data_IF_687743931903
#
_entry.id   IF_687743931903
#
_cell.length_a   1.000
_cell.length_b   1.000
_cell.length_c   1.000
_cell.angle_alpha   90.00
_cell.angle_beta   90.00
_cell.angle_gamma   90.00
#
_symmetry.space_group_name_H-M   'P 1'
#
loop_
_entity.id
_entity.type
_entity.pdbx_description
1 polymer ?
#
# COMPACT_ATOMS: atom_id res chain seq x y z
N UNK A 1 4.63 -16.52 -21.97
CA UNK A 1 4.24 -17.11 -20.63
C UNK A 1 3.65 -18.09 -20.38
N UNK A 2 4.17 -18.85 -19.96
CA UNK A 2 3.61 -20.41 -19.71
C UNK A 2 2.42 -20.50 -18.15
N UNK A 3 1.45 -20.64 -18.74
CA UNK A 3 0.16 -20.74 -17.88
C UNK A 3 0.37 -21.96 -16.70
N UNK A 4 0.74 -20.83 -15.52
CA UNK A 4 0.82 -21.64 -14.49
C UNK A 4 -0.14 -22.73 -13.74
N UNK A 5 0.05 -23.71 -13.97
CA UNK A 5 -0.91 -24.61 -13.16
C UNK A 5 -1.37 -24.18 -12.07
N UNK A 6 -3.12 -24.88 -12.08
CA UNK A 6 -3.90 -24.38 -11.08
C UNK A 6 -3.83 -25.11 -10.01
N UNK A 7 -2.83 -25.84 -9.49
CA UNK A 7 -2.34 -26.09 -8.40
C UNK A 7 -1.74 -25.44 -8.01
N UNK A 8 -0.31 -25.43 -8.57
CA UNK A 8 0.48 -23.71 -8.27
C UNK A 8 -0.15 -22.44 -8.06
N UNK A 9 -1.29 -22.12 -8.57
CA UNK A 9 -2.29 -20.36 -8.57
C UNK A 9 -2.50 -21.11 -7.00
N UNK A 10 -3.22 -22.40 -6.72
CA UNK A 10 -3.60 -22.16 -5.53
C UNK A 10 -2.95 -22.29 -4.34
N UNK A 11 -1.31 -22.61 -4.47
CA UNK A 11 -0.72 -22.95 -3.53
C UNK A 11 0.04 -21.79 -3.08
N UNK A 12 0.08 -20.63 -4.45
CA UNK A 12 0.44 -19.15 -4.14
C UNK A 12 -0.72 -18.17 -3.04
N UNK A 13 -1.81 -18.55 -4.00
CA UNK A 13 -3.02 -17.60 -3.01
C UNK A 13 -2.64 -17.84 -1.73
N UNK A 14 -2.96 -19.34 -1.37
CA UNK A 14 -2.71 -19.70 -0.07
C UNK A 14 -1.38 -19.75 0.51
N UNK A 15 -0.40 -19.44 -0.03
CA UNK A 15 0.93 -18.94 0.41
C UNK A 15 0.22 -16.94 1.20
N UNK A 16 0.34 -17.04 -0.31
CA UNK A 16 -0.04 -14.68 0.09
C UNK A 16 -0.67 -14.85 1.26
N UNK A 17 -2.31 -15.68 1.63
CA UNK A 17 -3.23 -15.56 2.54
C UNK A 17 -2.23 -15.97 4.13
N UNK A 18 -1.75 -16.78 3.73
CA UNK A 18 -0.94 -16.56 5.02
C UNK A 18 0.12 -15.92 5.34
N UNK A 19 0.43 -15.35 4.34
CA UNK A 19 1.41 -14.03 4.40
C UNK A 19 1.07 -13.29 5.26
N UNK A 20 -0.10 -12.76 4.45
CA UNK A 20 -1.07 -11.45 5.15
C UNK A 20 -1.49 -11.84 6.48
N UNK A 21 -1.55 -12.60 6.80
CA UNK A 21 -1.66 -13.10 8.25
C UNK A 21 -1.03 -13.14 9.58
N UNK A 22 -0.06 -13.65 9.36
CA UNK A 22 1.47 -13.12 9.75
C UNK A 22 1.94 -11.81 9.83
N UNK A 23 1.80 -11.17 8.33
CA UNK A 23 2.44 -9.37 8.42
C UNK A 23 1.72 -8.71 9.30
N UNK A 24 0.42 -8.93 9.47
CA UNK A 24 -1.03 -8.04 10.48
C UNK A 24 -0.39 -8.78 11.89
N UNK A 25 -0.10 -9.74 11.77
CA UNK A 25 0.22 -10.03 13.00
C UNK A 25 1.35 -9.88 13.86
N UNK A 26 2.23 -9.00 13.31
CA UNK A 26 3.58 -8.52 13.80
C UNK A 26 2.64 -7.28 14.87
N UNK A 27 2.10 -6.25 14.15
CA UNK A 27 1.03 -5.18 14.80
C UNK A 27 0.45 -5.39 15.80
N UNK A 28 -0.13 -6.77 15.81
CA UNK A 28 -1.54 -7.54 16.66
C UNK A 28 -0.54 -7.84 17.53
N UNK A 29 0.90 -8.42 17.65
CA UNK A 29 1.25 -9.36 18.51
C UNK A 29 1.97 -8.26 19.12
N UNK A 30 2.59 -7.56 19.02
CA UNK A 30 3.26 -6.44 19.56
C UNK A 30 2.76 -5.54 20.51
N UNK A 31 1.36 -4.88 20.05
CA UNK A 31 0.68 -4.20 20.28
C UNK A 31 -0.13 -5.03 22.10
N UNK A 32 -0.43 -6.42 21.46
CA UNK A 32 -0.56 -7.20 23.06
C UNK A 32 0.36 -7.37 23.84
N UNK A 33 1.65 -7.01 23.63
CA UNK A 33 3.03 -7.01 24.09
C UNK A 33 2.67 -5.76 24.61
N UNK A 34 1.85 -4.51 25.18
CA UNK A 34 2.33 -2.86 25.17
C UNK A 34 3.13 -2.07 24.63
N UNK A 35 3.22 -2.74 23.12
CA UNK A 35 3.67 -1.83 22.89
C UNK A 35 3.19 -0.67 22.27
N UNK A 36 3.34 0.59 22.64
CA UNK A 36 2.52 1.68 22.44
C UNK A 36 1.91 1.68 20.64
N UNK A 37 0.90 2.50 20.56
CA UNK A 37 0.71 2.67 19.11
C UNK A 37 1.33 4.12 18.60
N UNK A 38 2.07 4.27 17.54
CA UNK A 38 2.43 5.71 17.06
C UNK A 38 1.50 6.88 17.31
N UNK A 39 1.99 7.79 18.30
CA UNK A 39 1.53 8.84 18.81
C UNK A 39 2.70 9.94 18.49
N UNK A 40 2.05 11.31 17.74
CA UNK A 40 2.97 12.20 16.93
C UNK A 40 2.28 12.90 16.46
N UNK A 41 2.42 14.28 16.75
CA UNK A 41 2.23 15.35 15.73
C UNK A 41 3.64 16.13 14.66
N UNK A 42 3.16 15.59 13.95
CA UNK A 42 4.25 15.94 12.42
C UNK A 42 4.33 17.54 12.40
N UNK A 43 4.94 17.98 11.83
CA UNK A 43 5.21 19.95 11.46
C UNK A 43 4.35 19.49 9.90
N UNK A 44 3.91 21.13 10.01
CA UNK A 44 2.76 21.07 9.34
C UNK A 44 3.01 21.08 7.51
N UNK A 45 4.36 21.19 7.24
CA UNK A 45 4.54 20.40 5.83
C UNK A 45 5.19 18.75 5.46
N UNK A 46 4.82 17.94 6.96
CA UNK A 46 4.88 16.77 6.92
C UNK A 46 3.95 16.13 5.58
N UNK A 47 2.79 15.93 6.12
CA UNK A 47 1.59 15.38 5.56
C UNK A 47 2.18 15.79 4.13
N UNK A 48 2.29 17.00 3.87
CA UNK A 48 2.25 17.16 2.77
C UNK A 48 3.97 16.80 1.30
N UNK A 49 5.03 16.83 2.69
CA UNK A 49 6.04 15.70 2.02
C UNK A 49 5.80 13.70 1.75
N UNK A 50 5.05 13.72 2.93
CA UNK A 50 4.84 12.22 2.52
C UNK A 50 3.89 11.55 1.26
N UNK A 51 2.92 12.89 1.33
CA UNK A 51 2.00 12.69 0.05
C UNK A 51 2.69 12.81 -1.36
N UNK A 52 3.86 13.80 -1.23
CA UNK A 52 4.71 14.31 -2.43
C UNK A 52 5.57 12.53 -2.48
N UNK A 53 5.99 12.24 -1.90
CA UNK A 53 6.75 10.84 -1.52
C UNK A 53 6.31 10.15 -2.66
N UNK A 54 4.97 9.55 -1.81
CA UNK A 54 3.74 8.34 -2.39
C UNK A 54 3.77 9.00 -3.80
N UNK A 55 3.39 9.74 -4.28
CA UNK A 55 2.67 10.30 -5.57
C UNK A 55 4.62 9.98 -6.31
N UNK A 56 5.06 9.96 -5.88
CA UNK A 56 6.83 9.93 -6.75
C UNK A 56 6.96 8.37 -7.07
N UNK A 57 6.35 7.85 -5.75
CA UNK A 57 6.24 6.38 -5.89
C UNK A 57 5.02 5.71 -7.01
N UNK A 58 4.11 6.75 -7.11
CA UNK A 58 3.25 6.07 -7.92
C UNK A 58 3.55 6.19 -9.82
N UNK A 59 4.50 7.43 -9.47
CA UNK A 59 4.85 7.77 -11.20
C UNK A 59 6.29 6.32 -11.29
N UNK A 60 6.97 6.29 -10.31
CA UNK A 60 7.88 5.02 -10.67
C UNK A 60 6.72 3.49 -11.27
N UNK A 61 6.07 3.27 -10.29
CA UNK A 61 4.90 2.31 -10.61
C UNK A 61 4.36 2.51 -12.08
N UNK A 62 4.02 3.25 -12.56
CA UNK A 62 2.67 3.68 -13.52
C UNK A 62 3.68 3.49 -14.65
N UNK A 63 5.24 3.95 -14.61
CA UNK A 63 6.22 3.37 -15.60
C UNK A 63 6.46 2.26 -15.90
N UNK A 64 6.47 1.58 -14.62
CA UNK A 64 6.88 -0.25 -14.73
C UNK A 64 5.67 -0.91 -14.94
N UNK A 65 4.13 -0.53 -15.24
CA UNK A 65 3.26 -0.86 -15.54
C UNK A 65 3.34 -0.53 -17.00
N UNK A 66 3.89 0.47 -17.60
CA UNK A 66 3.66 0.85 -19.19
C UNK A 66 4.72 0.14 -19.72
N UNK A 67 6.32 -0.28 -18.89
CA UNK A 67 7.05 -1.15 -19.39
C UNK A 67 6.80 -2.54 -19.50
N UNK A 68 6.41 -3.01 -18.48
CA UNK A 68 5.29 -4.46 -18.35
C UNK A 68 4.33 -5.29 -19.50
N UNK A 69 4.08 -4.53 -20.14
CA UNK A 69 3.38 -4.57 -21.49
C UNK A 69 3.52 -3.33 -23.05
N UNK A 70 3.61 -4.13 -24.21
CA UNK A 70 4.24 -3.20 -25.07
C UNK A 70 2.76 -2.26 -24.99
N UNK A 71 3.05 -1.28 -24.77
CA UNK A 71 2.16 0.37 -24.98
C UNK A 71 0.42 -0.57 -25.06
N UNK A 72 0.01 -0.45 -23.24
CA UNK A 72 -0.93 -0.72 -22.37
C UNK A 72 -2.00 1.08 -22.95
N UNK A 73 -3.31 0.39 -23.26
CA UNK A 73 -4.14 1.72 -23.24
C UNK A 73 -4.13 2.36 -22.21
N UNK A 74 -4.78 4.18 -22.03
CA UNK A 74 -4.61 5.09 -21.10
C UNK A 74 -5.00 3.96 -19.87
N UNK A 75 -6.54 3.52 -20.01
CA UNK A 75 -7.59 3.09 -19.14
C UNK A 75 -6.82 2.12 -18.73
N UNK A 76 -6.22 0.71 -19.37
CA UNK A 76 -5.33 -0.14 -18.53
C UNK A 76 -4.05 0.07 -17.95
N UNK A 77 -3.31 1.49 -18.23
CA UNK A 77 -2.49 1.47 -17.09
C UNK A 77 -2.83 1.91 -15.88
N UNK A 78 -4.06 2.98 -15.87
CA UNK A 78 -4.62 3.62 -15.13
C UNK A 78 -5.42 3.02 -13.95
N UNK A 79 -6.18 1.79 -14.87
CA UNK A 79 -6.63 0.89 -14.10
C UNK A 79 -5.81 0.08 -12.81
N UNK A 80 -4.90 -0.15 -13.27
CA UNK A 80 -4.07 -1.24 -13.15
C UNK A 80 -3.39 -0.99 -11.86
N UNK A 81 -3.13 0.29 -11.91
CA UNK A 81 -2.46 1.60 -10.93
C UNK A 81 -3.04 2.05 -10.01
N UNK A 82 -4.13 2.31 -10.54
CA UNK A 82 -4.99 2.58 -9.58
C UNK A 82 -5.80 1.37 -8.28
N UNK A 83 -5.68 -0.26 -9.13
CA UNK A 83 -5.97 -1.30 -8.25
C UNK A 83 -5.07 -1.19 -7.35
N UNK A 84 -3.99 -1.07 -8.10
CA UNK A 84 -2.71 -1.60 -7.05
C UNK A 84 -2.45 -0.91 -5.58
N UNK A 85 -2.46 0.70 -6.15
CA UNK A 85 -2.45 1.65 -4.70
C UNK A 85 -3.58 2.01 -4.07
N UNK A 86 -4.85 1.09 -4.42
CA UNK A 86 -6.07 1.61 -3.48
C UNK A 86 -5.66 0.12 -2.70
N UNK A 87 -5.76 -1.21 -3.23
CA UNK A 87 -5.39 -2.34 -2.58
C UNK A 87 -4.09 -2.03 -0.96
N UNK A 88 -2.80 -2.24 -2.25
CA UNK A 88 -1.78 -1.25 -0.86
C UNK A 88 -2.01 -0.55 0.39
N UNK A 89 -3.05 0.61 -0.36
CA UNK A 89 -3.59 1.26 0.73
C UNK A 89 -4.72 1.34 1.69
N UNK A 90 -5.28 -0.53 1.17
CA UNK A 90 -6.48 -1.11 1.73
C UNK A 90 -7.67 -0.32 2.03
N UNK A 91 -7.44 0.76 0.97
CA UNK A 91 -9.16 1.21 0.75
C UNK A 91 -10.14 0.73 0.32
N UNK A 92 -10.15 -0.93 0.17
CA UNK A 92 -11.55 -1.42 -0.98
C UNK A 92 -12.18 -1.86 0.26
N UNK A 93 -11.40 -3.25 1.12
CA UNK A 93 -12.38 -4.27 1.97
C UNK A 93 -11.47 -3.65 3.51
N UNK A 94 -10.67 -3.90 3.70
CA UNK A 94 -9.57 -3.81 5.04
C UNK A 94 -9.98 -2.43 5.41
N UNK A 95 -9.42 -1.07 5.63
CA UNK A 95 -9.94 -0.32 6.26
C UNK A 95 -11.39 0.24 6.62
N UNK A 96 -11.85 0.22 6.03
CA UNK A 96 -13.74 0.22 6.00
C UNK A 96 -14.34 -0.85 6.83
N UNK A 97 -13.68 -2.18 6.84
CA UNK A 97 -14.55 -3.00 7.53
C UNK A 97 -13.94 -3.09 9.03
N UNK A 98 -12.72 -3.17 8.98
CA UNK A 98 -11.81 -2.88 10.07
C UNK A 98 -12.43 -1.76 11.39
N UNK A 99 -12.14 -0.42 10.69
CA UNK A 99 -12.45 0.60 11.38
C UNK A 99 -14.13 0.61 11.47
N UNK A 100 -15.09 -0.24 10.76
CA UNK A 100 -16.45 -0.24 10.79
C UNK A 100 -16.20 -0.87 11.91
N UNK A 101 -15.62 -2.09 12.33
CA UNK A 101 -16.16 -3.07 13.65
C UNK A 101 -15.30 -2.28 14.91
N UNK A 102 -14.49 -1.13 14.62
CA UNK A 102 -14.18 -0.52 16.02
C UNK A 102 -14.61 0.82 16.59
N UNK A 103 -16.04 1.10 14.98
CA UNK A 103 -16.32 2.47 15.74
C UNK A 103 -17.65 2.38 15.80
N UNK A 104 -18.47 1.66 16.21
CA UNK A 104 -19.68 1.29 16.69
C UNK A 104 -20.32 0.47 15.44
N UNK A 105 -19.40 -0.65 14.83
CA UNK A 105 -20.34 -0.94 13.93
C UNK A 105 -20.71 -0.32 12.46
N UNK A 106 -20.52 1.39 12.64
CA UNK A 106 -21.11 1.93 12.11
C UNK A 106 -20.48 2.16 10.35
N UNK A 107 -19.81 0.61 10.15
CA UNK A 107 -19.49 0.66 8.48
C UNK A 107 -19.88 1.68 7.46
N UNK A 108 -20.82 1.52 7.18
CA UNK A 108 -21.14 2.82 6.10
C UNK A 108 -20.71 3.96 6.21
N UNK A 109 -21.13 4.80 7.62
CA UNK A 109 -20.58 5.73 7.90
C UNK A 109 -19.08 6.32 8.13
N UNK A 110 -18.28 5.22 8.46
CA UNK A 110 -16.82 5.73 8.22
C UNK A 110 -16.53 5.33 6.72
N UNK A 111 -17.22 4.27 6.32
CA UNK A 111 -16.63 4.27 4.40
C UNK A 111 -16.95 5.58 3.84
N UNK A 112 -18.32 6.12 3.84
CA UNK A 112 -18.29 6.94 3.32
C UNK A 112 -17.08 8.13 3.68
N UNK A 113 -17.25 8.53 5.25
CA UNK A 113 -16.75 9.61 6.14
C UNK A 113 -14.95 10.04 5.93
N UNK A 114 -14.34 8.54 5.93
CA UNK A 114 -13.13 8.38 6.24
C UNK A 114 -12.75 7.86 5.02
N UNK A 115 -12.65 7.20 3.57
CA UNK A 115 -12.13 5.99 3.14
C UNK A 115 -12.90 6.45 1.50
N UNK A 116 -14.00 6.70 1.21
CA UNK A 116 -14.19 7.19 0.49
C UNK A 116 -13.48 8.39 -0.07
N UNK A 117 -13.46 9.31 0.44
CA UNK A 117 -12.78 10.29 -0.05
C UNK A 117 -11.10 10.22 -0.38
N UNK A 118 -10.25 9.40 0.78
CA UNK A 118 -9.65 8.75 -0.02
C UNK A 118 -9.02 7.84 -0.87
N UNK A 119 -10.14 7.17 -1.38
CA UNK A 119 -10.34 6.21 -2.72
C UNK A 119 -10.51 7.04 -3.78
N UNK A 120 -11.32 8.20 -3.51
CA UNK A 120 -11.74 9.29 -4.98
C UNK A 120 -10.37 9.53 -5.12
N UNK A 121 -9.66 10.46 -4.10
CA UNK A 121 -8.39 11.15 -4.28
C UNK A 121 -7.57 10.38 -4.95
N UNK A 122 -6.95 8.76 -4.46
CA UNK A 122 -6.34 7.93 -5.30
C UNK A 122 -6.68 7.92 -6.42
N UNK A 123 -7.96 7.59 -6.65
CA UNK A 123 -8.27 7.57 -8.32
C UNK A 123 -7.71 8.75 -9.25
N UNK A 124 -8.18 9.91 -8.72
CA UNK A 124 -8.06 10.92 -9.69
C UNK A 124 -6.22 11.50 -9.66
N UNK A 125 -5.68 11.15 -8.62
CA UNK A 125 -4.15 11.05 -8.70
C UNK A 125 -3.42 9.61 -9.65
N UNK A 126 -3.83 8.94 -9.27
CA UNK A 126 -3.46 8.14 -10.45
C UNK A 126 -3.63 8.15 -12.03
N UNK A 127 -4.64 8.76 -11.86
CA UNK A 127 -5.22 9.09 -13.38
C UNK A 127 -4.25 10.25 -13.87
N UNK A 128 -4.20 11.21 -12.97
CA UNK A 128 -3.41 12.11 -13.66
C UNK A 128 -1.47 12.15 -13.56
N UNK A 129 -1.22 10.91 -12.81
CA UNK A 129 0.38 10.69 -12.84
C UNK A 129 0.41 9.34 -14.19
N UNK A 130 -0.77 8.98 -14.34
CA UNK A 130 -0.43 8.36 -15.76
C UNK A 130 -0.52 8.93 -17.11
N UNK A 131 -1.15 10.08 -17.02
CA UNK A 131 -0.78 10.80 -17.89
C UNK A 131 0.27 12.08 -18.00
N UNK A 132 1.10 12.35 -17.04
CA UNK A 132 2.47 13.36 -16.72
C UNK A 132 3.02 11.50 -17.19
N UNK A 133 3.36 10.46 -16.89
CA UNK A 133 3.87 9.44 -17.43
C UNK A 133 3.83 8.93 -18.83
N UNK A 134 3.17 9.30 -19.53
CA UNK A 134 2.62 9.37 -20.62
C UNK A 134 2.93 9.98 -21.73
N UNK A 135 2.82 11.56 -21.18
CA UNK A 135 3.32 13.09 -22.27
C UNK A 135 4.74 12.37 -23.02
N UNK A 136 4.86 12.36 -24.27
CA UNK A 136 6.02 12.08 -25.25
C UNK A 136 6.90 13.57 -24.92
N UNK A 137 6.76 14.59 -24.81
CA UNK A 137 7.53 15.99 -24.75
C UNK A 137 8.26 16.08 -23.32
N UNK A 138 7.60 15.03 -22.20
CA UNK A 138 7.99 14.93 -20.79
C UNK A 138 8.96 13.75 -20.73
N UNK A 139 9.22 13.24 -21.30
CA UNK A 139 10.61 11.68 -21.79
C UNK A 139 11.73 12.04 -20.83
N UNK A 140 12.28 13.76 -19.94
CA UNK A 140 13.14 13.86 -19.29
C UNK A 140 12.51 13.69 -17.88
N UNK A 141 13.19 12.28 -17.38
CA UNK A 141 12.96 11.87 -15.82
C UNK A 141 12.98 12.92 -15.11
N UNK A 142 13.27 14.05 -15.10
CA UNK A 142 13.40 15.48 -13.82
C UNK A 142 12.13 15.71 -14.03
N UNK A 143 11.73 16.04 -15.40
CA UNK A 143 10.67 16.73 -15.87
C UNK A 143 9.20 16.40 -15.38
N UNK A 144 9.31 15.01 -15.35
CA UNK A 144 8.54 13.82 -14.92
C UNK A 144 7.84 14.40 -13.55
N UNK A 145 9.39 14.47 -12.76
CA UNK A 145 9.16 14.41 -11.38
C UNK A 145 9.31 15.75 -10.87
N UNK A 146 9.01 16.85 -11.29
CA UNK A 146 9.06 18.44 -11.37
C UNK A 146 7.31 18.25 -11.02
N UNK A 147 6.84 17.86 -12.56
CA UNK A 147 5.29 18.14 -12.76
C UNK A 147 4.05 17.28 -11.65
N UNK A 148 5.07 15.85 -10.75
CA UNK A 148 4.46 14.95 -10.13
C UNK A 148 4.17 15.93 -8.95
N UNK A 149 5.70 16.75 -8.80
CA UNK A 149 5.44 17.69 -7.87
C UNK A 149 4.53 18.81 -7.75
N UNK A 150 4.41 19.15 -8.77
CA UNK A 150 3.62 20.30 -9.07
C UNK A 150 2.24 19.89 -8.69
N UNK A 151 1.82 18.37 -9.38
CA UNK A 151 0.45 18.31 -9.63
C UNK A 151 0.17 17.54 -7.87
N UNK A 152 1.11 17.37 -6.92
CA UNK A 152 1.05 16.40 -5.76
C UNK A 152 0.34 18.17 -4.78
N UNK A 153 1.54 19.13 -4.73
CA UNK A 153 0.78 20.08 -4.17
C UNK A 153 -0.44 20.98 -4.58
N UNK A 154 -0.99 20.72 -5.53
CA UNK A 154 -2.18 21.46 -6.11
C UNK A 154 -2.97 20.34 -5.53
N UNK A 155 -3.01 19.30 -6.03
CA UNK A 155 -3.85 17.86 -5.25
C UNK A 155 -4.02 18.12 -3.79
N UNK A 156 -3.17 18.26 -3.01
CA UNK A 156 -2.77 18.39 -1.64
C UNK A 156 -3.40 19.36 -1.10
N UNK A 157 -3.53 20.72 -1.86
CA UNK A 157 -4.46 22.20 -0.80
C UNK A 157 -5.76 22.61 -1.88
N UNK A 158 -5.97 21.75 -3.00
CA UNK A 158 -7.46 22.14 -3.88
C UNK A 158 -7.81 20.86 -3.93
N UNK A 159 -7.69 19.85 -4.14
CA UNK A 159 -8.77 18.59 -4.71
C UNK A 159 -8.94 17.32 -3.13
N UNK A 160 -8.05 17.57 -2.06
CA UNK A 160 -8.56 16.65 -1.09
C UNK A 160 -9.03 17.52 -0.03
N UNK A 161 -9.04 19.29 0.01
CA UNK A 161 -10.27 19.38 0.89
C UNK A 161 -11.66 19.78 -0.19
N UNK A 162 -11.15 20.02 -1.03
CA UNK A 162 -12.73 19.71 -2.05
C UNK A 162 -13.55 18.75 -2.16
N UNK A 163 -13.02 17.18 -1.84
CA UNK A 163 -13.36 16.04 -1.89
C UNK A 163 -14.27 15.91 -0.53
N UNK A 164 -13.50 16.39 0.79
CA UNK A 164 -14.49 15.87 2.11
C UNK A 164 -16.07 16.99 1.62
N UNK A 165 -15.47 17.93 0.99
CA UNK A 165 -16.90 19.16 1.17
C UNK A 165 -17.64 18.59 0.39
N UNK A 166 -17.54 17.41 -0.67
CA UNK A 166 -18.62 17.13 -1.79
C UNK A 166 -19.13 16.01 -1.05
N UNK A 167 -18.66 15.37 0.24
CA UNK A 167 -18.67 14.19 0.94
C UNK A 167 -19.62 14.53 2.04
N UNK A 168 -19.30 15.95 2.44
CA UNK A 168 -19.94 16.14 3.91
C UNK A 168 -21.64 16.37 3.09
N UNK A 169 -22.10 16.83 2.37
CA UNK A 169 -23.72 16.48 2.30
C UNK A 169 -24.16 14.99 2.52
N UNK A 170 -23.34 14.38 2.41
CA UNK A 170 -23.89 12.84 2.80
C UNK A 170 -23.62 12.44 4.23
N UNK A 171 -23.25 13.04 4.84
CA UNK A 171 -22.93 12.38 6.36
C UNK A 171 -24.46 13.13 7.55
N UNK A 172 -25.27 13.98 7.09
CA UNK A 172 -27.00 13.57 7.52
C UNK A 172 -27.65 12.46 7.67
N UNK A 173 -27.33 11.57 6.37
CA UNK A 173 -28.01 10.34 5.78
C UNK A 173 -27.36 9.44 6.44
N UNK A 174 -26.80 9.36 7.65
CA UNK A 174 -25.54 8.48 7.98
C UNK A 174 -25.63 8.69 9.26
N UNK A 175 -25.84 7.65 10.39
CA UNK A 175 -26.22 6.98 11.81
C UNK A 175 -24.82 7.51 12.21
N UNK A 176 -24.40 8.50 12.93
CA UNK A 176 -22.75 8.66 13.63
C UNK A 176 -23.15 7.62 14.68
N UNK A 177 -21.41 7.22 14.50
CA UNK A 177 -21.27 6.20 16.12
C UNK A 177 -21.20 6.65 17.27
N UNK A 178 -21.31 6.30 17.84
CA UNK A 178 -22.03 6.05 19.05
C UNK A 178 -20.57 6.11 20.01
N UNK A 179 -19.67 7.52 20.82
CA UNK A 179 -18.54 7.31 21.03
C UNK A 179 -18.29 6.03 22.62
N UNK A 180 -19.34 5.44 22.96
CA UNK A 180 -19.58 4.41 23.70
C UNK A 180 -19.47 3.40 23.00
N UNK A 181 -19.69 3.01 21.80
CA UNK A 181 -19.62 1.71 21.02
C UNK A 181 -17.97 1.95 20.88
N UNK A 182 -17.10 2.80 20.78
CA UNK A 182 -15.82 3.07 20.05
C UNK A 182 -14.70 1.90 20.88
N UNK A 183 -14.22 0.95 20.48
CA UNK A 183 -13.40 0.07 21.18
C UNK A 183 -11.62 0.34 21.22
N UNK A 184 -10.77 0.23 22.23
CA UNK A 184 -9.86 0.73 22.61
C UNK A 184 -8.96 -0.11 21.94
N UNK A 185 -7.42 -0.18 22.20
CA UNK A 185 -6.59 -1.31 22.04
C UNK A 185 -6.56 -1.74 23.34
N UNK A 186 -5.95 -3.09 23.37
CA UNK A 186 -6.17 -3.87 22.48
C UNK A 186 -7.59 -4.56 22.03
N UNK A 187 -7.79 -4.31 20.78
CA UNK A 187 -8.98 -5.03 20.21
C UNK A 187 -9.42 -6.44 20.70
N UNK A 188 -10.38 -6.53 20.69
CA UNK A 188 -11.42 -8.18 20.57
C UNK A 188 -10.84 -8.69 19.41
N UNK A 189 -11.15 -10.29 19.72
CA UNK A 189 -10.20 -11.26 18.19
C UNK A 189 -10.73 -10.95 16.85
N UNK A 190 -12.33 -11.06 17.55
CA UNK A 190 -12.96 -10.51 15.88
C UNK A 190 -12.47 -9.14 15.02
N UNK A 191 -11.74 -8.48 15.63
CA UNK A 191 -11.37 -7.10 14.95
C UNK A 191 -9.86 -7.50 14.46
N UNK A 192 -9.25 -8.00 14.83
CA UNK A 192 -7.98 -9.38 14.62
C UNK A 192 -8.10 -9.83 13.58
N UNK A 193 -9.21 -11.26 13.65
CA UNK A 193 -9.10 -11.98 12.48
C UNK A 193 -9.66 -11.02 11.45
N UNK A 194 -10.67 -10.16 11.64
CA UNK A 194 -10.94 -9.61 10.46
C UNK A 194 -9.78 -8.28 9.79
N UNK A 195 -9.04 -8.10 10.14
CA UNK A 195 -7.73 -7.07 10.22
C UNK A 195 -7.21 -8.45 9.13
N UNK A 196 -6.53 -9.69 9.58
CA UNK A 196 -5.80 -10.70 9.04
C UNK A 196 -6.65 -10.66 8.08
N UNK A 197 -7.77 -11.37 7.43
CA UNK A 197 -8.43 -12.29 6.57
C UNK A 197 -8.06 -11.20 5.94
N UNK A 198 -8.53 -9.56 5.66
CA UNK A 198 -8.12 -8.96 4.94
C UNK A 198 -7.26 -7.99 4.49
N UNK A 199 -6.27 -8.25 5.03
CA UNK A 199 -4.98 -7.90 4.84
C UNK A 199 -4.09 -9.00 3.70
N UNK A 200 -4.84 -9.46 2.90
CA UNK A 200 -4.61 -10.62 1.41
C UNK A 200 -4.64 -9.07 0.67
N UNK A 201 -5.29 -7.66 0.40
CA UNK A 201 -5.45 -6.84 -0.60
C UNK A 201 -4.05 -6.03 -0.27
N UNK A 202 -3.47 -5.97 0.44
CA UNK A 202 -1.90 -5.10 0.11
C UNK A 202 -0.83 -6.52 -0.56
N UNK A 203 -0.99 -7.90 0.28
CA UNK A 203 -0.36 -8.43 0.03
C UNK A 203 -0.26 -8.77 -1.50
N UNK A 204 -1.27 -8.69 -1.79
CA UNK A 204 -1.30 -9.22 -3.54
C UNK A 204 -0.71 -8.17 -4.08
N UNK A 205 -0.78 -6.77 -3.86
CA UNK A 205 -0.99 -5.90 -4.31
C UNK A 205 1.21 -5.50 -4.77
N UNK A 206 1.60 -6.15 -3.07
CA UNK A 206 2.78 -5.86 -3.07
C UNK A 206 3.65 -7.31 -4.26
N UNK A 207 2.72 -8.27 -4.41
CA UNK A 207 3.35 -9.29 -4.99
C UNK A 207 3.35 -9.04 -6.64
N UNK A 208 2.59 -8.04 -7.00
CA UNK A 208 2.32 -7.63 -8.31
C UNK A 208 3.58 -6.64 -8.39
N UNK A 209 4.15 -5.49 -7.46
CA UNK A 209 4.68 -4.72 -7.38
C UNK A 209 6.06 -5.73 -7.51
N UNK A 210 7.23 -6.67 -6.58
CA UNK A 210 7.72 -7.64 -6.97
C UNK A 210 7.49 -8.07 -8.11
N UNK A 211 6.33 -8.40 -9.01
CA UNK A 211 6.90 -9.19 -10.12
C UNK A 211 7.36 -7.87 -11.43
N UNK A 212 6.82 -6.62 -11.04
CA UNK A 212 7.03 -5.30 -11.58
C UNK A 212 8.68 -5.48 -11.93
N UNK A 213 9.34 -5.28 -10.46
CA UNK A 213 10.71 -5.32 -10.24
C UNK A 213 11.36 -6.67 -11.02
N UNK A 214 11.02 -7.64 -10.87
CA UNK A 214 11.53 -8.88 -10.86
C UNK A 214 11.76 -8.81 -12.99
N UNK A 215 10.78 -8.48 -13.66
CA UNK A 215 10.83 -8.50 -15.24
C UNK A 215 11.96 -7.19 -16.05
N UNK A 216 11.85 -6.03 -14.82
CA UNK A 216 13.06 -5.51 -15.34
C UNK A 216 14.48 -5.29 -14.67
N UNK A 217 14.94 -6.28 -15.27
CA UNK A 217 16.24 -6.47 -15.10
C UNK A 217 16.99 -6.71 -13.54
N UNK A 218 16.24 -7.78 -12.79
CA UNK A 218 17.00 -8.18 -11.91
C UNK A 218 18.10 -8.82 -11.85
N UNK A 219 18.82 -8.83 -10.57
CA UNK A 219 20.38 -9.22 -10.82
C UNK A 219 20.92 -10.22 -9.55
N UNK A 220 19.89 -10.55 -8.70
CA UNK A 220 19.84 -11.41 -7.82
C UNK A 220 19.04 -10.92 -6.09
N UNK A 221 19.10 -12.42 -5.99
CA UNK A 221 17.54 -12.42 -4.77
C UNK A 221 17.53 -11.50 -3.81
N UNK A 222 18.53 -11.16 -3.18
CA UNK A 222 18.84 -9.87 -2.22
C UNK A 222 18.74 -8.54 -2.65
N UNK A 223 18.90 -8.68 -4.20
CA UNK A 223 18.17 -7.01 -4.54
C UNK A 223 16.82 -7.14 -4.84
N UNK A 224 16.33 -7.81 -5.47
CA UNK A 224 14.81 -7.66 -5.44
C UNK A 224 14.36 -7.77 -4.27
N UNK A 225 14.89 -8.47 -2.88
CA UNK A 225 13.73 -8.06 -1.78
C UNK A 225 14.40 -6.51 -1.23
N UNK A 226 15.50 -6.40 -1.73
CA UNK A 226 16.03 -4.75 -1.29
C UNK A 226 14.84 -3.76 -2.13
N UNK A 227 14.82 -3.73 -3.63
CA UNK A 227 14.01 -2.96 -4.55
C UNK A 227 12.44 -3.26 -4.13
N UNK A 228 11.80 -4.29 -3.57
CA UNK A 228 10.73 -4.77 -3.10
C UNK A 228 9.95 -3.78 -2.30
N UNK A 229 10.70 -3.99 -0.65
CA UNK A 229 10.97 -3.53 0.47
C UNK A 229 10.92 -1.65 -0.07
N UNK A 230 12.16 -0.77 -0.58
CA UNK A 230 12.08 0.43 -0.82
C UNK A 230 10.76 0.60 -1.43
N UNK A 231 10.38 -0.19 -2.53
CA UNK A 231 9.23 0.54 -3.54
C UNK A 231 7.91 0.22 -2.19
N UNK A 232 7.78 -0.69 -1.65
CA UNK A 232 6.70 -0.76 -0.56
C UNK A 232 6.76 0.38 0.40
N UNK A 233 7.93 0.31 0.93
CA UNK A 233 8.23 1.87 1.64
C UNK A 233 7.91 3.37 1.13
N UNK A 234 8.20 3.38 0.32
CA UNK A 234 8.14 4.52 -1.21
C UNK A 234 6.31 4.59 -0.53
N UNK A 235 5.83 3.55 -1.14
CA UNK A 235 4.50 3.73 -1.92
C UNK A 235 3.25 3.69 -0.90
N UNK A 236 3.69 3.22 0.39
CA UNK A 236 3.02 2.90 1.60
C UNK A 236 3.38 4.32 2.85
N UNK A 237 4.61 5.05 1.93
CA UNK A 237 5.13 6.15 2.98
C UNK A 237 5.82 5.77 3.99
N UNK A 238 5.56 4.38 4.68
CA UNK A 238 6.15 3.95 5.91
C UNK A 238 7.76 3.93 5.95
N UNK A 239 8.45 4.02 4.94
CA UNK A 239 9.97 4.42 5.41
C UNK A 239 9.83 6.00 5.83
N UNK A 240 9.07 6.43 5.38
CA UNK A 240 9.20 8.32 5.71
C UNK A 240 8.56 8.75 6.47
N UNK A 241 7.47 7.87 7.40
CA UNK A 241 6.78 7.37 8.55
C UNK A 241 7.97 7.07 9.37
N UNK A 242 8.24 5.98 9.16
CA UNK A 242 9.59 6.10 10.36
C UNK A 242 10.78 7.23 10.80
N UNK A 243 11.17 7.48 9.78
CA UNK A 243 11.84 8.51 10.19
C UNK A 243 11.73 9.95 10.56
N UNK A 244 10.53 9.89 9.77
CA UNK A 244 9.92 11.94 10.54
C UNK A 244 9.59 11.63 11.88
N UNK A 245 8.73 10.05 12.38
CA UNK A 245 8.17 9.65 13.72
C UNK A 245 9.36 9.91 14.67
N UNK A 246 10.19 9.33 14.87
CA UNK A 246 11.92 9.12 15.55
C UNK A 246 11.94 10.54 16.19
N UNK A 247 12.13 11.32 15.20
CA UNK A 247 11.96 12.95 14.81
C UNK A 247 10.68 13.63 16.24
N UNK A 248 9.40 13.22 15.64
CA UNK A 248 8.58 14.07 16.06
C UNK A 248 7.95 13.63 17.02
N UNK A 249 7.73 11.75 17.21
CA UNK A 249 7.59 11.57 18.52
C UNK A 249 6.67 12.02 19.70
N UNK A 250 5.75 11.56 20.11
CA UNK A 250 5.55 12.50 21.55
C UNK A 250 5.86 11.72 23.00
N UNK A 251 6.26 10.40 22.39
CA UNK A 251 6.51 8.96 23.24
C UNK A 251 8.24 9.66 23.53
N UNK A 252 8.42 9.39 24.90
CA UNK A 252 9.64 10.00 25.64
C UNK A 252 10.97 9.09 24.85
N UNK A 253 10.48 8.07 25.56
CA UNK A 253 11.81 7.03 25.65
C UNK A 253 12.10 6.32 23.86
N UNK A 254 13.26 6.57 23.40
CA UNK A 254 13.81 6.50 22.07
C UNK A 254 13.31 5.11 21.57
N UNK A 255 13.75 3.31 22.53
CA UNK A 255 13.32 2.14 22.30
C UNK A 255 12.23 2.41 22.06
N UNK A 256 10.99 2.90 22.90
CA UNK A 256 9.51 2.92 22.73
C UNK A 256 8.89 3.70 21.57
N UNK A 257 9.43 4.15 21.16
CA UNK A 257 9.51 5.35 19.44
C UNK A 257 9.83 4.22 18.60
N UNK A 258 11.05 3.32 18.94
CA UNK A 258 11.22 2.58 17.36
C UNK A 258 10.08 1.57 17.52
N UNK A 259 10.22 0.88 18.93
CA UNK A 259 9.30 -0.34 18.77
C UNK A 259 7.89 0.21 18.17
N UNK A 260 7.23 1.13 19.09
CA UNK A 260 5.98 1.75 18.38
C UNK A 260 5.97 1.96 16.62
N UNK A 261 6.74 2.46 15.72
CA UNK A 261 6.80 2.90 14.52
C UNK A 261 7.12 1.36 13.89
N UNK A 262 7.97 0.82 14.16
CA UNK A 262 8.18 -0.72 14.01
C UNK A 262 7.50 -1.55 13.42
N UNK A 263 6.47 -1.50 14.46
CA UNK A 263 4.60 -2.66 14.03
C UNK A 263 4.57 -2.47 12.81
N UNK A 264 4.63 -1.05 11.90
CA UNK A 264 4.11 -0.96 10.38
C UNK A 264 5.13 -1.18 9.46
N UNK A 265 6.36 -0.67 9.99
CA UNK A 265 7.26 -0.80 8.83
C UNK A 265 7.77 -2.78 8.65
N UNK A 266 7.68 -3.38 10.15
CA UNK A 266 8.16 -4.38 10.14
C UNK A 266 7.30 -5.61 9.32
N UNK A 267 5.94 -4.80 8.89
CA UNK A 267 5.12 -5.83 8.46
C UNK A 267 5.57 -5.57 6.35
N UNK A 268 6.08 -4.15 6.69
CA UNK A 268 6.38 -4.25 4.83
C UNK A 268 7.57 -4.72 4.51
N UNK A 269 8.63 -4.82 5.55
CA UNK A 269 9.73 -5.58 5.68
C UNK A 269 9.31 -6.95 5.50
N UNK A 270 8.88 -7.45 5.83
CA UNK A 270 8.57 -8.66 5.96
C UNK A 270 7.53 -9.29 4.65
N UNK A 271 6.39 -8.83 4.60
CA UNK A 271 5.55 -8.86 2.59
C UNK A 271 6.83 -8.76 1.89
N UNK A 272 7.80 -7.93 1.73
CA UNK A 272 8.70 -7.85 0.89
C UNK A 272 9.41 -8.97 0.70
N UNK A 273 10.33 -9.18 1.69
CA UNK A 273 11.18 -10.68 2.01
C UNK A 273 10.02 -11.46 1.62
N UNK A 274 8.66 -11.87 1.70
CA UNK A 274 7.98 -13.55 1.66
C UNK A 274 7.55 -12.97 -0.04
N UNK A 275 6.94 -12.06 -0.23
CA UNK A 275 7.11 -12.22 -2.09
C UNK A 275 8.01 -11.91 -3.07
N UNK A 276 9.19 -11.67 -2.62
CA UNK A 276 10.55 -11.70 -3.26
C UNK A 276 10.66 -13.32 -3.30
N UNK A 277 10.57 -14.32 -1.96
CA UNK A 277 10.52 -15.40 -2.23
C UNK A 277 9.72 -16.38 -2.91
N UNK A 278 8.30 -16.06 -2.84
CA UNK A 278 7.67 -16.55 -4.00
C UNK A 278 7.95 -16.38 -5.13
N UNK A 279 8.18 -15.16 -5.69
CA UNK A 279 8.86 -14.70 -7.27
C UNK A 279 9.85 -15.72 -7.43
N UNK A 280 11.04 -15.93 -6.80
CA UNK A 280 11.99 -16.44 -6.98
C UNK A 280 11.77 -18.22 -6.75
N UNK A 281 10.88 -18.93 -6.33
CA UNK A 281 10.68 -20.56 -6.22
C UNK A 281 9.42 -20.37 -7.16
N UNK A 282 8.45 -19.68 -8.07
CA UNK A 282 8.16 -19.73 -8.66
C UNK A 282 8.94 -19.41 -10.15
N UNK A 283 9.54 -18.91 -10.45
CA UNK A 283 10.90 -18.51 -11.50
C UNK A 283 11.74 -19.70 -11.51
N UNK A 284 11.88 -20.15 -10.58
CA UNK A 284 12.75 -21.83 -10.36
C UNK A 284 12.41 -22.96 -11.28
N UNK A 285 11.20 -22.89 -10.65
CA UNK A 285 10.70 -24.27 -10.70
C UNK A 285 10.14 -24.26 -12.21
N UNK A 286 10.04 -23.10 -12.93
CA UNK A 286 9.57 -23.14 -14.57
C UNK A 286 10.81 -23.41 -15.35
N UNK A 287 12.59 -22.72 -14.71
CA UNK A 287 13.44 -23.51 -15.35
C UNK A 287 13.40 -24.86 -15.17
N UNK A 288 13.56 -25.28 -13.74
CA UNK A 288 13.78 -26.91 -13.96
C UNK A 288 12.78 -27.88 -14.58
N UNK A 289 11.48 -27.52 -15.16
CA UNK A 289 10.25 -28.17 -15.70
C UNK A 289 10.60 -27.70 -17.12
N UNK A 290 11.68 -27.05 -17.98
CA UNK A 290 11.97 -27.00 -19.35
C UNK A 290 13.32 -28.10 -19.18
N UNK A 291 13.04 -29.72 -19.13
CA UNK A 291 13.91 -30.45 -20.05
C UNK A 291 14.24 -30.28 -21.54
N UNK A 292 15.23 -29.79 -21.41
CA UNK A 292 15.51 -29.62 -23.31
C UNK A 292 15.70 -31.38 -23.73
N UNK A 293 14.79 -31.22 -25.07
CA UNK A 293 15.58 -32.42 -25.40
C UNK A 293 17.01 -32.34 -26.08
N UNK A 294 17.68 -33.42 -25.42
CA UNK A 294 19.36 -33.63 -25.81
C UNK A 294 18.84 -33.87 -27.11
N UNK A 295 19.53 -33.09 -28.15
CA UNK A 295 19.55 -33.73 -29.51
C UNK A 295 20.37 -34.64 -29.97
#
# INVERSE_FOLDING_TARGET
MTVLKMKTKLWLGFYLFIIGIIAVGIHIQMTKAGVSYPQWEPPEWGPLALFVLQNIGILWLSKRVKEWRISPSFIKQWSVVFITMAALQELFIRLPLTAGYTVDQQYLFLWVYSYLPELLITLMITGGIVVISRGSALNGKVISILLVIIFSVLAFFFALPTLKEIIQPLMPYLTSPDSAGVLEVPYPWQVDVIASVTFIEPVMASFFICYLIYLNRYSGFNKLILQTIIALMVLTQSGAKFVLYLYYSSIESYIDRILSISQFTLEWVFIGVAVSSAIVYLTRKQRSGTKYPVS
#
